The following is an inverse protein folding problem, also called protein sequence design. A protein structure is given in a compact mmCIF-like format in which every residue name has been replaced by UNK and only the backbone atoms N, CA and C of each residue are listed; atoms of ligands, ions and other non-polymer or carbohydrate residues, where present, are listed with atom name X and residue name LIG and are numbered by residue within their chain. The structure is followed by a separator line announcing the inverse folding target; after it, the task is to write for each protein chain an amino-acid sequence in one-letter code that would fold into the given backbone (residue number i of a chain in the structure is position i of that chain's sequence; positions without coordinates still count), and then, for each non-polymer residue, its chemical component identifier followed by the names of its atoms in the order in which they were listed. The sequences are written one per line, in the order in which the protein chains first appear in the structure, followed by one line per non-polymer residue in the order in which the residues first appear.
data_IF_146267915276
#
_entry.id   IF_146267915276
#
_cell.length_a   1.000
_cell.length_b   1.000
_cell.length_c   1.000
_cell.angle_alpha   90.00
_cell.angle_beta   90.00
_cell.angle_gamma   90.00
#
_symmetry.space_group_name_H-M   'P 1'
#
loop_
_entity.id
_entity.type
_entity.pdbx_description
1 polymer ?
#
# COMPACT_ATOMS: atom_id res chain seq x y z
N UNK A 1 -61.52 39.69 29.58
CA UNK A 1 -62.72 39.27 30.59
C UNK A 1 -62.63 37.52 31.03
N UNK A 2 -62.16 36.90 32.38
CA UNK A 2 -62.07 35.98 32.83
C UNK A 2 -61.60 34.72 32.23
N UNK A 3 -60.85 33.86 32.66
CA UNK A 3 -60.36 33.23 33.99
C UNK A 3 -59.76 31.84 33.89
N UNK A 4 -58.97 31.49 34.71
CA UNK A 4 -57.79 30.80 34.25
C UNK A 4 -58.77 29.49 35.33
N UNK A 5 -58.53 28.39 35.57
CA UNK A 5 -57.13 27.55 35.67
C UNK A 5 -56.88 26.05 34.79
N UNK A 6 -55.78 25.30 34.99
CA UNK A 6 -56.00 23.60 35.27
C UNK A 6 -54.98 22.71 35.32
N UNK A 7 -54.67 23.08 36.88
CA UNK A 7 -53.65 22.60 37.93
C UNK A 7 -53.47 21.08 37.21
N UNK A 8 -52.22 20.43 37.37
CA UNK A 8 -51.92 19.09 37.80
C UNK A 8 -50.74 19.12 38.17
N UNK A 9 -50.42 19.49 39.23
CA UNK A 9 -48.74 18.60 40.18
C UNK A 9 -49.01 17.14 40.12
N UNK A 10 -47.51 16.59 39.85
CA UNK A 10 -46.91 15.32 40.42
C UNK A 10 -45.58 15.66 40.85
N UNK A 11 -45.74 15.77 42.14
CA UNK A 11 -44.22 16.02 43.10
C UNK A 11 -43.90 14.29 42.94
N UNK A 12 -42.26 13.59 42.58
CA UNK A 12 -42.57 12.46 43.80
C UNK A 12 -40.64 12.72 43.24
N UNK A 13 -40.45 12.77 44.99
CA UNK A 13 -38.45 12.91 45.10
C UNK A 13 -38.09 11.40 44.84
N UNK A 14 -36.91 11.07 44.46
CA UNK A 14 -35.70 9.97 44.56
C UNK A 14 -34.57 10.91 44.86
N UNK A 15 -33.72 11.82 45.58
CA UNK A 15 -32.28 12.08 45.59
C UNK A 15 -31.61 10.82 46.18
N UNK A 16 -30.70 10.12 44.66
CA UNK A 16 -29.69 9.11 44.29
C UNK A 16 -28.18 9.72 44.82
N UNK A 17 -28.02 10.39 46.02
CA UNK A 17 -26.75 10.34 46.06
C UNK A 17 -26.25 9.29 45.88
N UNK A 18 -25.01 8.97 44.53
CA UNK A 18 -24.25 8.34 44.69
C UNK A 18 -22.51 8.23 44.67
N UNK A 19 -22.19 8.29 45.99
CA UNK A 19 -20.90 8.59 45.71
C UNK A 19 -19.92 7.56 45.59
N UNK A 20 -18.99 8.17 44.57
CA UNK A 20 -17.40 8.10 44.37
C UNK A 20 -16.97 6.52 44.44
N UNK A 21 -16.92 5.91 43.19
CA UNK A 21 -15.98 4.90 42.99
C UNK A 21 -15.14 5.41 42.24
N UNK A 22 -14.39 6.65 41.97
CA UNK A 22 -13.17 6.97 40.97
C UNK A 22 -11.93 5.45 41.18
N UNK A 23 -11.91 5.07 40.74
CA UNK A 23 -11.31 4.59 40.11
C UNK A 23 -10.00 5.07 39.34
N UNK A 24 -9.06 5.25 39.79
CA UNK A 24 -7.78 5.49 39.53
C UNK A 24 -7.09 4.64 38.63
N UNK A 25 -7.64 4.78 37.15
CA UNK A 25 -6.90 3.56 36.56
C UNK A 25 -6.50 4.44 35.97
N UNK A 26 -4.83 4.58 36.66
CA UNK A 26 -3.22 4.78 35.61
C UNK A 26 -3.64 4.41 34.35
N UNK A 27 -4.27 4.73 33.77
CA UNK A 27 -3.60 4.34 32.16
C UNK A 27 -2.85 4.65 31.87
N UNK A 28 -1.90 3.46 31.69
CA UNK A 28 -0.61 3.65 31.43
C UNK A 28 -0.16 4.62 29.79
N UNK A 29 -1.34 4.49 28.85
CA UNK A 29 -1.15 4.98 27.71
C UNK A 29 -1.82 6.60 27.88
N UNK A 30 -1.29 7.85 27.07
CA UNK A 30 -1.50 8.84 26.96
C UNK A 30 -2.71 9.24 25.91
N UNK A 31 -3.06 10.22 26.18
CA UNK A 31 -4.56 10.50 24.61
C UNK A 31 -3.71 10.63 23.66
N UNK A 32 -3.19 10.94 23.20
CA UNK A 32 -1.62 10.31 21.94
C UNK A 32 -1.88 9.34 21.46
N UNK A 33 -1.33 8.48 22.39
CA UNK A 33 -1.13 6.78 21.77
C UNK A 33 -2.78 6.52 21.54
N UNK A 34 -3.82 6.38 22.33
CA UNK A 34 -4.99 6.51 22.00
C UNK A 34 -5.49 6.77 20.70
N UNK A 35 -4.79 8.17 20.43
CA UNK A 35 -5.51 8.24 19.19
C UNK A 35 -4.51 7.88 18.21
N UNK A 36 -3.75 7.52 17.99
CA UNK A 36 -2.74 6.82 17.31
C UNK A 36 -3.56 5.48 16.92
N UNK A 37 -3.67 4.77 17.89
CA UNK A 37 -4.49 3.41 17.36
C UNK A 37 -5.53 3.38 16.81
N UNK A 38 -6.83 4.46 17.09
CA UNK A 38 -8.28 4.89 16.80
C UNK A 38 -7.69 5.22 15.01
N UNK A 39 -7.05 5.90 14.64
CA UNK A 39 -6.56 6.35 13.24
C UNK A 39 -5.87 4.97 12.59
N UNK A 40 -5.44 4.13 13.18
CA UNK A 40 -5.32 2.62 12.68
C UNK A 40 -6.41 1.94 12.56
N UNK A 41 -7.41 2.29 13.52
CA UNK A 41 -8.78 1.65 12.99
C UNK A 41 -8.27 0.07 14.34
N UNK A 42 -7.76 0.57 15.14
CA UNK A 42 -8.04 -0.59 16.32
C UNK A 42 -9.64 -0.20 17.31
N UNK A 43 -10.22 -1.76 18.04
CA UNK A 43 -11.08 -0.99 18.64
C UNK A 43 -10.49 -0.93 19.93
N UNK A 44 -11.74 0.32 20.33
CA UNK A 44 -11.47 0.71 21.87
C UNK A 44 -10.99 -0.55 23.37
N UNK A 45 -11.69 -2.16 23.04
CA UNK A 45 -10.99 -2.99 23.79
C UNK A 45 -10.14 -3.47 23.29
N UNK A 46 -9.15 -3.15 22.27
CA UNK A 46 -8.21 -3.63 21.91
C UNK A 46 -6.72 -2.51 22.50
N UNK A 47 -7.14 -1.53 22.55
CA UNK A 47 -6.63 -0.32 23.13
C UNK A 47 -6.64 -0.41 24.90
N UNK A 48 -7.53 -1.25 25.46
CA UNK A 48 -7.72 -0.62 26.99
C UNK A 48 -6.93 -2.10 27.24
N UNK A 49 -6.73 -3.44 26.60
CA UNK A 49 -6.05 -3.96 26.95
C UNK A 49 -4.13 -3.77 26.81
N UNK A 50 -4.19 -3.28 25.69
CA UNK A 50 -2.51 -2.91 25.25
C UNK A 50 -1.84 -1.74 26.35
N UNK A 51 -3.31 -0.73 26.86
CA UNK A 51 -2.74 0.24 28.00
C UNK A 51 -2.88 -0.30 29.50
N UNK A 52 -3.36 -1.42 29.74
CA UNK A 52 -3.26 -2.15 30.62
C UNK A 52 -2.43 -2.99 31.48
N UNK A 53 -1.44 -3.80 30.35
CA UNK A 53 -0.76 -4.65 30.49
C UNK A 53 0.61 -3.70 30.63
N UNK A 54 0.83 -2.17 30.64
CA UNK A 54 2.17 -1.39 30.64
C UNK A 54 2.08 -0.83 31.98
N UNK A 55 1.41 -1.44 33.18
CA UNK A 55 1.97 -1.39 35.02
C UNK A 55 2.34 -2.50 35.14
N UNK A 56 3.64 -3.07 35.31
CA UNK A 56 4.54 -3.29 36.36
C UNK A 56 5.80 -2.86 36.30
N UNK A 57 6.45 -2.41 37.24
CA UNK A 57 7.75 -2.37 37.61
C UNK A 57 8.49 -3.49 37.85
N UNK A 58 9.70 -3.46 37.36
CA UNK A 58 10.87 -4.31 37.21
C UNK A 58 11.29 -5.08 38.39
N UNK A 59 10.87 -6.50 38.28
CA UNK A 59 11.76 -7.26 39.01
C UNK A 59 11.32 -8.66 38.76
N UNK A 60 12.36 -9.72 38.57
CA UNK A 60 12.75 -10.99 38.31
C UNK A 60 12.54 -11.39 36.82
N UNK A 61 13.52 -12.37 36.49
CA UNK A 61 13.94 -13.11 35.66
C UNK A 61 12.97 -14.18 35.34
N UNK A 62 12.39 -13.88 34.09
CA UNK A 62 11.96 -15.21 33.21
C UNK A 62 12.63 -14.88 31.95
N UNK A 63 13.38 -16.48 31.64
CA UNK A 63 13.62 -16.42 30.16
C UNK A 63 12.31 -16.85 29.24
N UNK A 64 13.00 -15.38 28.62
CA UNK A 64 11.89 -15.76 27.24
C UNK A 64 12.94 -15.99 25.70
N UNK A 65 12.93 -16.90 24.79
CA UNK A 65 13.78 -17.10 23.92
C UNK A 65 13.72 -16.37 23.14
N UNK A 66 15.29 -15.87 22.70
CA UNK A 66 15.63 -14.81 21.74
C UNK A 66 15.40 -15.58 20.36
N UNK A 67 14.07 -15.03 19.82
CA UNK A 67 13.94 -15.07 18.55
C UNK A 67 14.09 -14.16 18.00
N UNK A 68 15.44 -14.23 17.28
CA UNK A 68 16.45 -12.93 16.32
C UNK A 68 15.43 -13.18 15.06
N UNK A 69 14.34 -12.09 14.51
CA UNK A 69 14.50 -11.62 13.15
C UNK A 69 14.13 -10.32 12.85
N UNK A 70 15.96 -9.95 13.02
CA UNK A 70 15.83 -8.60 12.40
C UNK A 70 15.06 -7.49 11.82
N UNK A 71 13.63 -6.82 12.52
CA UNK A 71 13.18 -5.70 12.58
C UNK A 71 14.33 -4.76 12.04
N UNK A 72 14.67 -4.80 10.76
CA UNK A 72 15.72 -3.88 10.75
C UNK A 72 15.20 -2.52 10.49
N UNK A 73 15.52 -1.99 11.51
CA UNK A 73 15.24 -0.31 11.77
C UNK A 73 14.65 0.48 10.40
N UNK A 74 13.70 0.27 9.78
CA UNK A 74 13.02 1.17 8.73
C UNK A 74 12.94 2.29 8.76
N UNK A 75 13.75 3.00 8.31
CA UNK A 75 13.86 5.05 9.34
C UNK A 75 12.10 4.97 8.48
N UNK A 76 12.03 5.70 9.62
CA UNK A 76 10.46 6.42 9.21
C UNK A 76 9.99 6.90 7.44
N UNK A 77 10.98 7.56 6.60
CA UNK A 77 11.24 7.87 5.52
C UNK A 77 11.22 6.49 4.47
N UNK A 78 11.30 5.25 4.80
CA UNK A 78 11.46 4.72 4.20
C UNK A 78 10.08 3.61 4.32
N UNK A 79 9.75 3.82 5.34
CA UNK A 79 8.03 3.39 5.24
C UNK A 79 6.97 4.40 4.79
N UNK A 80 7.46 5.62 4.78
CA UNK A 80 6.61 6.77 4.08
C UNK A 80 6.97 6.80 2.14
N UNK A 81 7.97 6.50 1.84
CA UNK A 81 7.88 6.06 0.35
C UNK A 81 7.73 5.06 -0.05
N UNK A 82 7.57 3.91 1.03
CA UNK A 82 6.29 2.65 0.19
C UNK A 82 5.39 2.93 0.39
N UNK A 83 4.51 3.20 1.09
CA UNK A 83 3.12 4.03 1.24
C UNK A 83 3.07 4.90 0.04
N UNK A 84 3.76 6.19 -0.45
CA UNK A 84 3.80 6.70 -1.56
C UNK A 84 3.64 6.11 -2.54
N UNK A 85 4.71 5.10 -3.08
CA UNK A 85 5.13 4.67 -4.17
C UNK A 85 3.72 3.82 -4.44
N UNK A 86 3.59 3.06 -3.49
CA UNK A 86 2.36 2.33 -3.41
C UNK A 86 0.99 2.85 -4.05
N UNK A 87 0.93 4.07 -3.66
CA UNK A 87 -0.52 5.17 -3.95
C UNK A 87 -0.17 5.68 -5.73
N UNK A 88 1.44 6.20 -6.09
CA UNK A 88 1.93 6.77 -7.50
C UNK A 88 1.88 5.73 -8.54
N UNK A 89 1.97 4.52 -8.25
CA UNK A 89 2.54 3.11 -9.43
C UNK A 89 1.28 3.29 -9.38
N UNK A 90 0.70 3.06 -10.63
CA UNK A 90 -1.09 2.67 -11.43
C UNK A 90 -0.52 1.20 -11.78
N UNK A 91 -0.37 0.32 -10.51
CA UNK A 91 -0.27 -1.15 -10.78
C UNK A 91 -1.05 -1.80 -9.17
N UNK A 92 -0.93 -2.98 -9.24
CA UNK A 92 -1.84 -3.58 -7.97
C UNK A 92 -0.43 -4.42 -7.43
N UNK A 93 -0.50 -4.92 -6.09
CA UNK A 93 0.06 -5.77 -5.25
C UNK A 93 1.67 -5.27 -5.28
N UNK A 94 1.89 -3.99 -4.83
CA UNK A 94 3.47 -2.98 -4.82
C UNK A 94 3.53 -3.24 -3.90
N UNK A 95 5.09 -4.08 -3.88
CA UNK A 95 5.37 -4.24 -2.71
C UNK A 95 7.23 -3.91 -2.67
N UNK A 96 7.61 -2.69 -1.70
CA UNK A 96 8.74 -2.45 -1.84
C UNK A 96 9.62 -3.34 -0.91
N UNK A 97 10.89 -3.56 -1.04
CA UNK A 97 11.34 -4.16 -0.14
C UNK A 97 12.84 -3.66 -0.21
N UNK A 98 14.14 -4.00 0.56
CA UNK A 98 15.10 -2.90 0.95
C UNK A 98 16.00 -3.18 -0.30
N UNK A 99 15.54 -4.43 -1.42
CA UNK A 99 16.82 -4.64 -2.55
C UNK A 99 15.60 -4.38 -3.57
N UNK A 100 14.48 -4.60 -3.72
CA UNK A 100 13.73 -4.45 -5.22
C UNK A 100 11.95 -4.38 -4.72
N UNK A 101 11.71 -3.64 -5.70
CA UNK A 101 10.59 -2.85 -6.42
C UNK A 101 9.44 -4.33 -7.25
N UNK A 102 8.17 -4.59 -6.13
CA UNK A 102 7.44 -5.44 -7.08
C UNK A 102 6.68 -5.02 -7.58
N UNK A 103 5.42 -5.23 -8.78
CA UNK A 103 4.08 -4.96 -8.46
C UNK A 103 3.33 -5.72 -9.78
N UNK A 104 2.13 -5.25 -9.86
CA UNK A 104 1.17 -6.56 -10.63
C UNK A 104 0.82 -5.82 -11.59
N UNK A 105 1.14 -5.39 -12.60
CA UNK A 105 0.46 -4.74 -13.69
C UNK A 105 -0.94 -5.36 -14.79
N UNK A 106 -1.89 -5.28 -14.37
CA UNK A 106 -3.06 -6.21 -14.88
C UNK A 106 -3.31 -5.42 -16.29
N UNK A 107 -3.73 -6.34 -16.96
CA UNK A 107 -4.02 -6.27 -18.80
C UNK A 107 -3.34 -5.65 -19.45
N UNK A 108 -1.84 -6.20 -19.32
CA UNK A 108 -0.68 -5.23 -19.97
C UNK A 108 -0.99 -5.65 -21.68
N UNK A 109 -1.51 -5.14 -22.54
CA UNK A 109 -2.24 -5.53 -23.78
C UNK A 109 -1.02 -5.30 -24.92
N UNK A 110 -0.99 -6.31 -25.25
CA UNK A 110 -0.19 -6.37 -26.93
C UNK A 110 -0.59 -7.18 -27.91
N UNK A 111 0.12 -6.53 -29.32
CA UNK A 111 -0.56 -7.25 -30.62
C UNK A 111 0.64 -8.24 -31.03
N UNK A 112 0.09 -9.58 -31.62
CA UNK A 112 1.03 -10.18 -31.98
C UNK A 112 0.51 -10.92 -33.23
N UNK A 113 1.52 -11.84 -34.34
CA UNK A 113 1.26 -12.05 -35.67
C UNK A 113 1.02 -11.38 -36.44
N UNK A 114 0.29 -11.31 -37.90
CA UNK A 114 -0.01 -11.50 -38.54
C UNK A 114 -1.79 -10.81 -38.59
N UNK A 115 -1.92 -9.62 -39.34
CA UNK A 115 -2.99 -8.61 -39.72
C UNK A 115 -4.18 -10.15 -40.61
N UNK A 116 -5.27 -9.76 -39.89
CA UNK A 116 -5.97 -10.85 -40.64
C UNK A 116 -6.69 -10.20 -42.22
N UNK A 117 -7.57 -10.91 -42.96
CA UNK A 117 -8.32 -10.42 -44.03
C UNK A 117 -9.00 -8.91 -43.62
N UNK A 118 -9.48 -8.52 -42.47
CA UNK A 118 -9.74 -7.37 -42.50
C UNK A 118 -9.18 -6.25 -41.55
N UNK A 119 -7.76 -6.59 -41.79
CA UNK A 119 -6.96 -5.69 -41.10
C UNK A 119 -6.68 -5.99 -39.50
N UNK A 120 -7.43 -6.75 -38.49
CA UNK A 120 -7.32 -6.55 -37.52
C UNK A 120 -5.81 -8.10 -37.02
N UNK A 121 -5.04 -7.10 -36.28
CA UNK A 121 -4.08 -8.02 -35.49
C UNK A 121 -4.41 -8.44 -34.33
N UNK A 122 -4.47 -10.13 -34.10
CA UNK A 122 -4.54 -10.51 -32.26
C UNK A 122 -4.11 -9.87 -31.80
N UNK A 123 -4.53 -9.68 -30.11
CA UNK A 123 -4.23 -8.94 -29.34
C UNK A 123 -4.42 -10.28 -27.73
N UNK A 124 -3.64 -9.89 -27.02
CA UNK A 124 -3.59 -10.49 -25.82
C UNK A 124 -3.11 -9.76 -24.47
N UNK A 125 -4.03 -10.20 -23.53
CA UNK A 125 -3.49 -8.75 -22.02
C UNK A 125 -3.14 -9.18 -21.30
N UNK A 126 -2.41 -10.33 -21.13
CA UNK A 126 -1.63 -10.45 -19.75
C UNK A 126 -1.70 -9.86 -18.77
N UNK A 127 -1.99 -10.51 -17.49
CA UNK A 127 -0.91 -10.18 -16.32
C UNK A 127 0.06 -10.24 -16.07
N UNK A 128 1.09 -9.57 -15.45
CA UNK A 128 2.38 -9.51 -15.87
C UNK A 128 2.93 -8.71 -14.17
N UNK A 129 3.62 -9.75 -13.21
CA UNK A 129 4.85 -9.32 -12.54
C UNK A 129 5.94 -9.14 -12.97
N UNK A 130 6.39 -7.98 -12.56
CA UNK A 130 7.35 -7.07 -13.01
C UNK A 130 8.28 -7.35 -11.32
N UNK A 131 9.27 -7.62 -11.07
CA UNK A 131 10.61 -7.23 -10.26
C UNK A 131 11.64 -6.92 -10.75
N UNK A 132 11.88 -5.43 -10.34
CA UNK A 132 13.13 -4.10 -10.02
C UNK A 132 13.91 -4.34 -9.24
N UNK A 133 15.88 -4.94 -9.32
CA UNK A 133 16.21 -4.32 -8.54
C UNK A 133 16.65 -3.18 -8.32
N UNK A 134 16.92 -2.63 -6.88
CA UNK A 134 17.39 -1.06 -6.58
C UNK A 134 18.29 -0.89 -6.56
N UNK A 135 19.79 -2.00 -6.09
CA UNK A 135 20.33 -1.71 -6.57
C UNK A 135 20.73 -1.76 -8.32
N UNK A 136 21.56 -0.54 -8.30
CA UNK A 136 21.79 -0.48 -9.36
C UNK A 136 20.82 0.40 -10.74
N UNK A 137 19.44 0.68 -9.98
CA UNK A 137 18.75 1.24 -10.53
C UNK A 137 18.69 2.97 -11.77
N UNK A 138 18.68 3.00 -12.32
CA UNK A 138 18.78 3.99 -12.78
C UNK A 138 17.55 5.05 -13.40
N UNK A 139 16.81 5.84 -13.12
CA UNK A 139 16.43 6.54 -13.26
C UNK A 139 16.36 7.34 -15.02
N UNK A 140 15.70 7.11 -16.29
CA UNK A 140 16.03 7.58 -17.16
C UNK A 140 15.55 9.24 -17.58
N UNK A 141 14.08 8.71 -17.94
CA UNK A 141 13.40 9.90 -17.79
C UNK A 141 12.01 9.93 -17.77
N UNK A 142 11.25 10.77 -17.69
CA UNK A 142 9.98 10.56 -17.32
C UNK A 142 8.68 11.16 -18.29
N UNK A 143 7.52 10.69 -18.65
CA UNK A 143 7.03 11.39 -19.89
C UNK A 143 5.77 10.31 -20.03
N UNK A 144 5.43 10.58 -21.42
CA UNK A 144 4.13 9.62 -21.94
C UNK A 144 4.16 9.05 -23.08
N UNK A 145 4.07 8.10 -23.60
CA UNK A 145 4.42 7.11 -23.95
C UNK A 145 4.49 7.58 -25.85
N UNK A 146 3.83 8.92 -25.76
CA UNK A 146 3.57 9.87 -27.07
C UNK A 146 3.20 11.11 -26.61
N UNK A 147 4.53 11.58 -25.89
CA UNK A 147 4.82 13.16 -25.65
C UNK A 147 3.23 14.00 -25.29
N UNK A 148 2.54 13.92 -25.55
CA UNK A 148 0.69 14.14 -24.59
C UNK A 148 -0.19 13.77 -24.44
N UNK A 149 0.17 12.25 -25.20
CA UNK A 149 -0.86 11.09 -25.18
C UNK A 149 -0.14 10.20 -24.73
N UNK A 150 -0.94 9.19 -23.74
CA UNK A 150 -0.50 8.13 -23.47
C UNK A 150 -0.78 7.95 -21.82
N UNK A 151 -0.28 7.04 -20.98
CA UNK A 151 -0.16 7.09 -19.24
C UNK A 151 1.41 8.04 -18.88
N UNK A 152 1.29 8.59 -18.11
CA UNK A 152 2.12 9.02 -17.42
C UNK A 152 3.39 7.67 -16.45
N UNK A 153 4.45 7.32 -17.22
CA UNK A 153 5.31 6.76 -16.62
C UNK A 153 6.56 7.29 -16.64
N UNK A 154 7.54 6.44 -15.77
CA UNK A 154 9.07 6.72 -15.21
C UNK A 154 10.07 5.42 -15.95
N UNK A 155 10.99 5.88 -17.09
CA UNK A 155 11.48 4.63 -17.42
C UNK A 155 12.59 4.32 -16.38
N UNK A 156 12.71 3.23 -16.42
CA UNK A 156 13.62 2.90 -15.47
C UNK A 156 14.59 1.94 -15.85
N UNK A 157 16.05 1.76 -15.55
CA UNK A 157 16.81 0.90 -16.39
C UNK A 157 18.06 0.20 -14.44
N UNK A 158 17.57 -1.13 -14.91
CA UNK A 158 17.95 -2.08 -13.59
C UNK A 158 18.99 -3.36 -14.10
N UNK A 159 20.25 -3.61 -13.52
CA UNK A 159 20.89 -4.82 -13.60
C UNK A 159 19.90 -5.99 -13.57
N UNK A 160 18.71 -6.10 -12.95
CA UNK A 160 17.71 -6.58 -12.68
C UNK A 160 16.76 -6.76 -13.06
N UNK A 161 16.18 -6.67 -14.22
CA UNK A 161 14.26 -6.60 -13.96
C UNK A 161 13.89 -8.00 -14.45
N UNK A 162 13.40 -8.73 -13.53
CA UNK A 162 12.13 -10.01 -14.13
C UNK A 162 10.91 -9.58 -14.44
N UNK A 163 10.62 -10.66 -15.17
CA UNK A 163 8.52 -10.44 -15.44
C UNK A 163 8.16 -11.62 -16.38
N UNK A 164 7.10 -12.10 -15.48
CA UNK A 164 6.40 -13.42 -15.08
C UNK A 164 4.85 -13.13 -15.59
N UNK A 165 4.68 -13.55 -16.38
CA UNK A 165 3.41 -13.94 -17.48
C UNK A 165 2.24 -14.59 -16.35
N UNK A 166 1.07 -14.33 -16.04
CA UNK A 166 0.56 -14.95 -15.09
C UNK A 166 -0.44 -15.43 -15.73
N UNK A 167 -0.83 -16.99 -15.98
CA UNK A 167 -2.12 -17.66 -16.08
C UNK A 167 -2.39 -17.43 -18.05
N UNK A 168 -2.35 -16.13 -18.33
CA UNK A 168 -3.16 -16.26 -19.77
C UNK A 168 -2.73 -17.10 -20.89
N UNK A 169 -1.28 -17.10 -21.11
CA UNK A 169 -0.89 -18.42 -22.30
C UNK A 169 -1.01 -19.53 -21.93
N UNK A 170 -1.76 -20.09 -21.43
CA UNK A 170 -2.20 -21.18 -20.64
C UNK A 170 -3.05 -21.97 -22.26
N UNK A 171 -3.71 -21.11 -22.33
CA UNK A 171 -4.96 -21.52 -23.35
C UNK A 171 -4.49 -21.17 -24.86
N UNK A 172 -3.34 -20.78 -24.87
CA UNK A 172 -2.42 -20.21 -26.24
C UNK A 172 -2.31 -21.54 -27.23
N UNK A 173 -2.51 -21.47 -28.18
CA UNK A 173 -0.97 -22.43 -29.00
C UNK A 173 0.17 -22.08 -28.60
N UNK A 174 1.14 -23.74 -28.85
CA UNK A 174 2.22 -23.36 -28.50
C UNK A 174 3.43 -22.36 -29.89
N UNK A 175 2.94 -22.06 -30.76
CA UNK A 175 3.45 -21.40 -32.06
C UNK A 175 2.85 -19.99 -31.39
N UNK A 176 1.46 -19.70 -31.22
CA UNK A 176 1.35 -18.31 -30.38
C UNK A 176 2.08 -17.65 -29.23
N UNK A 177 2.16 -19.01 -28.81
CA UNK A 177 2.96 -18.40 -27.58
C UNK A 177 4.50 -18.01 -27.60
N UNK A 178 5.14 -18.50 -28.56
CA UNK A 178 6.58 -18.18 -28.76
C UNK A 178 6.16 -16.92 -29.50
N UNK A 179 5.32 -15.90 -30.58
CA UNK A 179 4.53 -15.12 -30.79
C UNK A 179 4.75 -13.82 -29.82
N UNK A 180 4.01 -14.61 -28.69
CA UNK A 180 3.60 -13.50 -27.64
C UNK A 180 4.92 -13.13 -26.95
N UNK A 181 5.75 -14.07 -26.51
CA UNK A 181 6.44 -14.17 -25.58
C UNK A 181 7.65 -13.27 -26.50
N UNK A 182 8.05 -13.28 -28.13
CA UNK A 182 8.54 -12.70 -29.17
C UNK A 182 8.60 -11.19 -29.06
N UNK A 183 7.35 -10.81 -29.02
CA UNK A 183 6.95 -8.89 -28.66
C UNK A 183 6.82 -8.67 -27.08
N UNK A 184 6.97 -9.59 -26.93
CA UNK A 184 7.28 -9.91 -24.93
C UNK A 184 7.93 -8.69 -24.19
N UNK A 185 8.08 -7.47 -23.57
CA UNK A 185 9.06 -6.95 -23.02
C UNK A 185 10.21 -7.40 -22.66
N UNK A 186 11.54 -7.23 -23.10
CA UNK A 186 12.88 -7.24 -22.79
C UNK A 186 13.92 -6.78 -22.60
N UNK A 187 14.86 -7.39 -21.71
CA UNK A 187 16.25 -6.48 -21.69
C UNK A 187 16.09 -5.72 -20.07
N UNK A 188 16.75 -5.00 -19.68
CA UNK A 188 17.05 -4.45 -18.39
C UNK A 188 16.41 -2.83 -18.53
N UNK A 189 15.59 -2.89 -19.53
CA UNK A 189 15.09 -0.83 -19.04
C UNK A 189 13.02 -1.46 -19.27
N UNK A 190 12.37 -0.70 -18.57
CA UNK A 190 11.10 -0.71 -17.67
C UNK A 190 10.59 0.93 -17.75
N UNK A 191 9.52 0.48 -18.02
CA UNK A 191 8.09 1.91 -18.12
C UNK A 191 7.27 1.41 -16.78
N UNK A 192 7.62 2.62 -15.51
CA UNK A 192 6.79 1.92 -14.64
C UNK A 192 5.64 3.26 -14.73
N UNK A 193 4.36 2.31 -14.74
CA UNK A 193 3.16 3.48 -14.80
C UNK A 193 2.67 4.04 -13.81
N UNK A 194 2.71 5.52 -13.83
CA UNK A 194 2.83 6.66 -12.99
C UNK A 194 0.98 7.02 -12.92
N UNK A 195 0.18 7.06 -12.18
CA UNK A 195 -1.53 7.41 -11.91
C UNK A 195 -1.25 9.00 -12.34
N UNK A 196 -2.22 9.20 -13.08
CA UNK A 196 -2.33 10.68 -13.28
C UNK A 196 -2.03 12.03 -12.60
N UNK A 197 -2.93 11.87 -10.97
CA UNK A 197 -2.97 12.51 -10.00
C UNK A 197 -1.17 12.57 -9.37
N UNK A 198 -0.38 12.00 -9.63
CA UNK A 198 1.06 12.04 -8.82
C UNK A 198 1.86 12.98 -9.74
N UNK A 199 2.75 13.77 -9.28
CA UNK A 199 4.26 14.09 -10.19
C UNK A 199 5.07 13.23 -10.57
N UNK A 200 5.80 13.31 -11.53
CA UNK A 200 6.54 12.15 -12.21
C UNK A 200 7.89 12.58 -11.62
N UNK A 201 8.06 13.76 -11.59
CA UNK A 201 9.58 14.26 -10.61
C UNK A 201 9.53 13.61 -9.33
N UNK A 202 8.49 14.28 -8.84
CA UNK A 202 8.63 13.31 -7.34
C UNK A 202 8.84 12.13 -7.36
N UNK A 203 8.10 11.07 -7.77
CA UNK A 203 8.29 9.95 -8.02
C UNK A 203 9.76 9.45 -8.49
N UNK A 204 9.90 10.25 -9.42
CA UNK A 204 11.46 9.92 -9.92
C UNK A 204 12.64 10.35 -8.91
N UNK A 205 12.39 11.12 -8.05
CA UNK A 205 12.74 11.53 -6.77
C UNK A 205 13.18 10.48 -5.80
N UNK A 206 12.17 9.84 -5.67
CA UNK A 206 11.65 8.53 -4.57
C UNK A 206 12.62 7.80 -4.98
N UNK A 207 12.50 7.44 -6.15
CA UNK A 207 13.20 6.04 -6.70
C UNK A 207 14.50 6.61 -6.58
N UNK A 208 15.33 7.36 -6.83
CA UNK A 208 16.81 7.39 -6.70
C UNK A 208 17.03 7.88 -5.52
N UNK A 209 16.21 8.00 -4.47
CA UNK A 209 16.59 8.04 -3.42
C UNK A 209 16.71 6.31 -2.58
N UNK A 210 15.87 5.37 -2.99
CA UNK A 210 16.14 4.47 -3.52
C UNK A 210 16.98 3.40 -4.00
N UNK A 211 17.62 3.91 -4.83
CA UNK A 211 19.28 3.49 -5.87
C UNK A 211 20.04 3.37 -5.27
N UNK A 212 19.98 4.58 -3.84
CA UNK A 212 21.55 4.70 -3.16
C UNK A 212 21.42 3.51 -1.96
#
# INVERSE_FOLDING_TARGET
MKVAPGNYTITCSAIFVFTMLSSQANAACSRDDVNFYLDKGFTTDQITALCSEASTPVSGSAKSEQLNSKQQAVSPAADDNALFLNRAIKAQEINLSSDSLSYTQKKMCMEYGEEDLFGFTPKVCPDVIFTISLKGLEVLDTGKKYGFYGAPEVRVKSSVIKREIIGELKDKKPEERELILDVFEKGFETAIPIRDDFSLEQVKQVLLELSN
#
